data_IF_240476742937
#
_entry.id   IF_240476742937
#
_cell.length_a   1.000
_cell.length_b   1.000
_cell.length_c   1.000
_cell.angle_alpha   90.00
_cell.angle_beta   90.00
_cell.angle_gamma   90.00
#
_symmetry.space_group_name_H-M   'P 1'
#
loop_
_entity.id
_entity.type
_entity.pdbx_description
1 polymer ?
#
# COMPACT_ATOMS: atom_id res chain seq x y z
N UNK A 1 42.26 -5.51 -16.51
CA UNK A 1 41.36 -5.94 -16.57
C UNK A 1 39.85 -4.95 -15.23
N UNK A 2 39.85 -3.94 -15.57
CA UNK A 2 38.98 -3.30 -15.19
C UNK A 2 37.62 -3.69 -14.13
N UNK A 3 37.79 -3.93 -12.95
CA UNK A 3 36.74 -4.65 -11.79
C UNK A 3 35.45 -3.15 -12.11
N UNK A 4 34.72 -3.14 -12.97
CA UNK A 4 33.89 -2.09 -12.64
C UNK A 4 32.86 -1.98 -11.22
N UNK A 5 32.60 -0.95 -10.89
CA UNK A 5 31.96 -1.04 -9.82
C UNK A 5 30.61 -1.00 -10.36
N UNK A 6 29.59 -1.29 -9.28
CA UNK A 6 28.29 -1.14 -9.29
C UNK A 6 28.20 0.38 -9.51
N UNK A 7 27.56 1.11 -10.75
CA UNK A 7 26.83 2.68 -10.61
C UNK A 7 25.33 2.53 -9.76
N UNK A 8 25.52 3.46 -8.96
CA UNK A 8 24.21 3.99 -8.36
C UNK A 8 23.67 3.54 -7.27
N UNK A 9 24.51 3.94 -6.00
CA UNK A 9 23.79 3.98 -4.48
C UNK A 9 23.28 5.50 -4.35
N UNK A 10 22.94 5.89 -5.26
CA UNK A 10 22.49 7.59 -5.31
C UNK A 10 21.29 7.88 -6.27
N UNK A 11 20.47 6.97 -6.65
CA UNK A 11 18.85 6.88 -7.25
C UNK A 11 17.99 6.68 -6.21
N UNK A 12 18.50 5.49 -5.79
CA UNK A 12 17.11 4.84 -4.85
C UNK A 12 16.56 5.85 -3.39
N UNK A 13 17.36 6.60 -2.73
CA UNK A 13 16.75 7.21 -1.90
C UNK A 13 16.49 8.70 -2.20
N UNK A 14 15.49 8.83 -3.60
CA UNK A 14 15.03 9.99 -4.00
C UNK A 14 14.11 9.48 -4.84
N UNK A 15 13.50 8.01 -5.56
CA UNK A 15 12.30 7.67 -6.35
C UNK A 15 11.15 8.36 -6.10
N UNK A 16 10.51 8.99 -6.74
CA UNK A 16 8.82 9.41 -6.60
C UNK A 16 8.14 8.89 -5.46
N UNK A 17 7.06 8.79 -5.23
CA UNK A 17 5.87 8.19 -4.44
C UNK A 17 5.35 7.27 -5.29
N UNK A 18 4.81 6.13 -4.95
CA UNK A 18 4.14 5.40 -6.04
C UNK A 18 3.01 5.48 -6.62
N UNK A 19 2.51 5.22 -7.76
CA UNK A 19 1.27 6.38 -7.94
C UNK A 19 -0.04 5.17 -7.45
N UNK A 20 -0.08 4.21 -6.98
CA UNK A 20 -0.70 2.71 -6.95
C UNK A 20 -0.71 1.79 -5.57
N UNK A 21 -1.10 1.04 -5.23
CA UNK A 21 -0.90 0.25 -3.89
C UNK A 21 0.12 -1.33 -4.71
N UNK A 22 -0.36 -1.36 -6.04
CA UNK A 22 0.13 -2.44 -6.92
C UNK A 22 1.85 -1.98 -7.08
N UNK A 23 1.94 -1.09 -7.76
CA UNK A 23 3.04 -0.09 -7.69
C UNK A 23 4.18 0.34 -6.54
N UNK A 24 3.67 0.10 -5.45
CA UNK A 24 4.02 0.41 -4.09
C UNK A 24 4.91 -1.17 -3.58
N UNK A 25 3.60 -1.98 -3.67
CA UNK A 25 3.93 -3.34 -3.56
C UNK A 25 4.86 -4.25 -4.20
N UNK A 26 4.71 -3.70 -5.95
CA UNK A 26 6.23 -4.07 -6.13
C UNK A 26 7.25 -3.92 -6.10
N UNK A 27 7.80 -2.77 -5.67
CA UNK A 27 8.96 -1.81 -5.25
C UNK A 27 9.64 -2.65 -4.14
N UNK A 28 8.42 -2.21 -3.33
CA UNK A 28 8.58 -3.78 -1.74
C UNK A 28 9.49 -4.68 -1.99
N UNK A 29 8.80 -5.68 -2.71
CA UNK A 29 9.38 -6.94 -2.85
C UNK A 29 10.26 -7.07 -3.44
N UNK A 30 10.97 -5.93 -4.76
CA UNK A 30 12.40 -6.16 -5.30
C UNK A 30 13.20 -5.23 -4.05
N UNK A 31 12.63 -4.62 -3.07
CA UNK A 31 13.74 -3.64 -2.32
C UNK A 31 14.19 -5.12 -1.01
N UNK A 32 13.19 -6.05 -0.58
CA UNK A 32 13.28 -7.39 -0.02
C UNK A 32 13.89 -7.99 -0.48
N UNK A 33 13.50 -8.22 -1.45
CA UNK A 33 14.71 -9.58 -2.97
C UNK A 33 15.84 -8.87 -2.71
N UNK A 34 16.57 -7.61 -2.95
CA UNK A 34 17.49 -7.16 -3.05
C UNK A 34 18.26 -7.69 -1.19
N UNK A 35 17.94 -6.80 -0.38
CA UNK A 35 18.08 -7.05 0.67
C UNK A 35 18.63 -8.49 1.30
N UNK A 36 17.69 -9.43 1.30
CA UNK A 36 17.70 -11.01 1.27
C UNK A 36 19.03 -11.64 0.37
N UNK A 37 19.48 -11.21 -0.69
CA UNK A 37 20.83 -11.28 -1.29
C UNK A 37 22.06 -11.50 -0.78
N UNK A 38 21.82 -10.08 0.15
CA UNK A 38 23.10 -9.77 1.15
C UNK A 38 24.17 -9.28 0.56
N UNK A 39 24.46 -9.08 -0.52
CA UNK A 39 25.50 -8.76 -1.30
C UNK A 39 25.12 -6.67 -1.35
N UNK A 40 24.88 -6.14 -0.28
CA UNK A 40 24.29 -5.17 -0.42
C UNK A 40 25.25 -4.43 0.90
N UNK A 41 25.69 -2.98 0.65
CA UNK A 41 26.47 -1.77 1.19
C UNK A 41 26.10 -1.80 2.57
N UNK A 42 26.19 -1.43 3.77
CA UNK A 42 25.34 -0.85 4.84
C UNK A 42 24.76 0.30 4.73
N UNK A 43 25.18 1.20 4.39
CA UNK A 43 24.53 2.55 3.27
C UNK A 43 23.82 2.20 2.84
N UNK A 44 23.60 1.44 1.99
CA UNK A 44 22.64 1.08 0.78
C UNK A 44 21.20 -0.08 1.60
N UNK A 45 21.93 -0.41 2.51
CA UNK A 45 20.91 -1.72 2.99
C UNK A 45 19.71 -0.45 4.14
N UNK A 46 20.78 0.60 4.46
CA UNK A 46 19.68 1.62 5.55
C UNK A 46 18.81 2.74 4.72
N UNK A 47 19.37 2.50 3.39
CA UNK A 47 18.68 3.23 2.13
C UNK A 47 17.57 2.87 1.90
N UNK A 48 17.56 1.69 1.52
CA UNK A 48 16.57 0.16 1.32
C UNK A 48 15.42 -0.11 2.04
N UNK A 49 16.19 -0.22 3.73
CA UNK A 49 15.23 0.24 4.62
C UNK A 49 14.11 1.04 4.88
N UNK A 50 14.85 2.37 4.85
CA UNK A 50 13.82 3.30 4.77
C UNK A 50 12.93 3.77 3.74
N UNK A 51 12.84 3.17 2.38
CA UNK A 51 12.46 3.41 1.32
C UNK A 51 11.20 2.39 1.82
N UNK A 52 11.80 1.30 2.01
CA UNK A 52 10.69 -0.08 2.61
C UNK A 52 9.84 0.61 3.38
N UNK A 53 9.83 1.05 4.55
CA UNK A 53 9.01 1.93 5.89
C UNK A 53 7.60 2.68 5.19
N UNK A 54 8.54 3.89 3.62
CA UNK A 54 7.97 4.61 3.28
C UNK A 54 6.32 3.79 2.52
N UNK A 55 7.12 2.35 1.54
CA UNK A 55 6.13 1.94 0.92
C UNK A 55 5.15 0.98 1.45
N UNK A 56 5.65 0.37 2.66
CA UNK A 56 4.48 0.04 3.32
C UNK A 56 3.70 0.86 4.21
N UNK A 57 3.89 1.99 4.43
CA UNK A 57 2.84 2.85 5.05
C UNK A 57 1.87 2.88 4.12
N UNK A 58 2.73 3.95 2.75
CA UNK A 58 1.47 3.71 1.61
C UNK A 58 0.81 2.76 1.51
N UNK A 59 1.22 1.75 1.68
CA UNK A 59 0.12 0.39 1.24
C UNK A 59 -0.56 0.20 2.28
N UNK A 60 -0.35 0.25 3.78
CA UNK A 60 -1.25 0.41 5.24
C UNK A 60 -2.53 1.52 4.92
N UNK A 61 -2.24 2.74 4.15
CA UNK A 61 -3.25 3.95 3.94
C UNK A 61 -3.86 3.54 2.82
N UNK A 62 -3.82 2.86 1.66
CA UNK A 62 -4.58 2.30 0.94
C UNK A 62 -5.43 1.27 1.01
N UNK A 63 -5.23 0.64 1.88
CA UNK A 63 -5.57 -0.57 2.39
C UNK A 63 -6.59 -0.62 3.19
N UNK A 64 -6.61 1.01 4.32
CA UNK A 64 -7.23 1.46 5.09
C UNK A 64 -8.88 2.16 4.74
N UNK A 65 -8.26 2.77 3.38
CA UNK A 65 -8.96 3.97 2.62
C UNK A 65 -9.83 3.24 1.95
N UNK A 66 -9.62 1.39 1.34
CA UNK A 66 -10.45 0.37 1.22
C UNK A 66 -11.48 0.21 1.59
N UNK A 67 -10.63 -0.15 3.06
CA UNK A 67 -11.93 -0.67 3.90
C UNK A 67 -12.96 0.05 4.63
N UNK A 68 -12.30 1.26 4.52
CA UNK A 68 -13.52 2.44 5.35
C UNK A 68 -14.45 2.69 4.01
N UNK A 69 -13.99 2.11 2.86
CA UNK A 69 -14.85 2.41 1.63
C UNK A 69 -16.41 1.87 1.42
N UNK A 70 -15.77 0.45 1.79
CA UNK A 70 -16.46 -1.09 1.94
C UNK A 70 -17.81 -0.55 3.43
N UNK A 71 -17.15 -0.21 4.70
CA UNK A 71 -17.97 -0.14 5.62
C UNK A 71 -19.02 1.27 5.22
N UNK A 72 -18.78 1.87 4.38
CA UNK A 72 -19.91 3.41 4.11
C UNK A 72 -20.84 2.33 3.32
N UNK A 73 -20.24 1.86 2.23
CA UNK A 73 -21.08 1.04 1.30
C UNK A 73 -21.82 -0.27 1.97
N UNK A 74 -21.44 -0.91 3.16
CA UNK A 74 -21.91 -1.67 3.74
C UNK A 74 -23.00 -1.20 4.67
N UNK A 75 -22.87 0.27 5.43
CA UNK A 75 -24.21 0.89 5.78
C UNK A 75 -25.16 1.59 5.24
N UNK A 76 -24.70 2.05 3.94
CA UNK A 76 -25.73 2.41 3.47
C UNK A 76 -26.69 1.45 2.54
N UNK A 77 -26.39 0.59 2.48
CA UNK A 77 -26.95 -1.11 2.28
C UNK A 77 -27.96 -1.07 3.23
N UNK A 78 -27.62 -1.10 3.89
CA UNK A 78 -28.69 -1.40 5.58
C UNK A 78 -29.17 -0.52 5.80
N UNK A 79 -29.11 1.38 5.61
CA UNK A 79 -30.07 2.05 5.62
C UNK A 79 -30.78 1.99 4.97
N UNK A 80 -31.00 1.54 3.58
CA UNK A 80 -31.69 1.61 2.31
C UNK A 80 -32.65 0.41 2.56
N UNK A 81 -32.05 -0.75 3.36
CA UNK A 81 -33.09 -1.80 3.71
C UNK A 81 -33.78 -1.70 4.75
N UNK A 82 -33.24 -1.05 5.79
CA UNK A 82 -34.29 -0.63 6.96
C UNK A 82 -35.24 -0.03 6.14
N UNK A 83 -35.07 1.65 5.58
CA UNK A 83 -36.03 2.46 5.05
C UNK A 83 -36.89 1.72 4.20
N UNK A 84 -37.02 0.58 3.39
CA UNK A 84 -38.04 -0.04 3.00
C UNK A 84 -38.47 -0.85 3.74
N UNK A 85 -38.36 -1.57 5.08
CA UNK A 85 -39.37 -2.36 5.46
C UNK A 85 -39.82 -1.62 6.78
N UNK A 86 -39.26 -0.22 7.26
CA UNK A 86 -40.51 1.11 7.71
C UNK A 86 -41.66 1.78 6.93
N UNK A 87 -41.74 1.41 5.68
CA UNK A 87 -42.96 1.77 4.73
C UNK A 87 -43.60 0.53 4.63
N UNK A 88 -43.76 -0.45 4.74
CA UNK A 88 -44.43 -1.74 4.58
C UNK A 88 -45.16 -1.93 5.80
N UNK A 89 -45.61 -0.91 6.99
CA UNK A 89 -46.27 -1.80 8.03
C UNK A 89 -46.80 -1.16 9.10
N UNK A 90 -47.58 -0.27 8.32
CA UNK A 90 -48.93 0.58 9.17
C UNK A 90 -50.10 0.93 8.30
N UNK A 91 -50.74 -0.40 7.77
CA UNK A 91 -52.03 -0.13 6.77
C UNK A 91 -52.81 -1.48 7.20
N UNK A 92 -53.00 -2.30 7.81
CA UNK A 92 -53.84 -3.46 8.08
C UNK A 92 -54.57 -3.28 9.26
N UNK A 93 -56.06 -2.87 8.74
CA UNK A 93 -57.02 -2.33 9.91
C UNK A 93 -58.15 -3.40 10.47
#
# INVERSE_FOLDING_TARGET
>A
MAKQAPPAASSAATAPPPDNFESALAELERIVQTMEAGEMPLEASLAAYKRGITLLQFCQERLGAAEQTIKILENGQLQAARLDTLDTGEDEA
#
